data_IF_840418447027
#
_entry.id   IF_840418447027
#
_cell.length_a   1.000
_cell.length_b   1.000
_cell.length_c   1.000
_cell.angle_alpha   90.00
_cell.angle_beta   90.00
_cell.angle_gamma   90.00
#
_symmetry.space_group_name_H-M   'P 1'
#
loop_
_entity.id
_entity.type
_entity.pdbx_description
1 polymer ?
#
# COMPACT_ATOMS: atom_id res chain seq x y z
N UNK A 1 25.81 6.79 4.73
CA UNK A 1 24.26 6.44 5.27
C UNK A 1 23.16 6.71 4.31
N UNK A 2 22.69 5.32 4.49
CA UNK A 2 21.53 4.98 3.74
C UNK A 2 20.18 5.78 3.72
N UNK A 3 19.41 6.69 3.02
CA UNK A 3 18.42 7.41 2.98
C UNK A 3 17.04 6.84 2.79
N UNK A 4 16.13 6.94 3.44
CA UNK A 4 14.70 5.97 3.31
C UNK A 4 14.79 5.51 2.19
N UNK A 5 14.82 6.36 1.06
CA UNK A 5 14.57 5.53 -0.43
C UNK A 5 15.29 4.15 -0.85
N UNK A 6 16.58 5.10 -0.50
CA UNK A 6 17.58 3.94 -0.38
C UNK A 6 17.65 2.29 -0.15
N UNK A 7 17.01 2.63 1.32
CA UNK A 7 16.68 1.20 1.89
C UNK A 7 15.10 0.61 1.24
N UNK A 8 14.13 1.19 1.21
CA UNK A 8 13.19 0.73 0.25
C UNK A 8 13.41 0.23 -1.07
N UNK A 9 14.76 0.67 -1.80
CA UNK A 9 15.15 0.25 -2.90
C UNK A 9 15.90 -1.05 -2.88
N UNK A 10 16.77 -1.18 -1.26
CA UNK A 10 17.36 -1.69 -1.63
C UNK A 10 16.28 -3.32 -0.95
N UNK A 11 15.29 -3.23 -0.53
CA UNK A 11 14.22 -3.83 -0.22
C UNK A 11 13.63 -4.43 -1.60
N UNK A 12 13.13 -3.96 -2.04
CA UNK A 12 12.29 -4.42 -3.45
C UNK A 12 13.55 -5.20 -4.26
N UNK A 13 14.66 -4.91 -4.17
CA UNK A 13 15.87 -5.56 -5.35
C UNK A 13 16.16 -6.87 -4.51
N UNK A 14 15.94 -6.84 -2.71
CA UNK A 14 16.43 -8.00 -2.42
C UNK A 14 15.72 -9.27 -1.86
N UNK A 15 14.51 -8.87 -1.48
CA UNK A 15 13.34 -9.30 -1.68
C UNK A 15 12.51 -9.61 -2.93
N UNK A 16 12.78 -9.57 -4.26
CA UNK A 16 12.55 -9.86 -5.67
C UNK A 16 10.68 -8.55 -5.14
N UNK A 17 10.53 -7.87 -4.38
CA UNK A 17 9.28 -7.36 -4.35
C UNK A 17 8.68 -7.07 -5.70
N UNK A 18 7.39 -7.61 -6.54
CA UNK A 18 6.74 -7.63 -7.11
C UNK A 18 5.13 -6.65 -6.83
N UNK A 19 4.49 -6.89 -7.75
CA UNK A 19 3.40 -6.37 -7.62
C UNK A 19 2.50 -6.71 -7.08
N UNK A 20 1.92 -7.86 -6.53
CA UNK A 20 1.50 -8.81 -5.32
C UNK A 20 1.90 -7.89 -4.20
N UNK A 21 3.16 -8.19 -4.01
CA UNK A 21 3.72 -8.02 -2.85
C UNK A 21 3.72 -6.04 -2.87
N UNK A 22 3.44 -5.34 -3.60
CA UNK A 22 3.01 -3.79 -3.68
C UNK A 22 1.20 -3.53 -3.37
N UNK A 23 0.39 -4.53 -3.91
CA UNK A 23 -1.07 -4.61 -3.35
C UNK A 23 -0.97 -5.45 -2.19
N UNK A 24 -0.34 -6.18 -1.47
CA UNK A 24 -0.15 -6.78 -0.19
C UNK A 24 0.23 -5.80 1.07
N UNK A 25 1.20 -4.80 1.13
CA UNK A 25 1.75 -3.43 1.63
C UNK A 25 0.45 -2.37 1.59
N UNK A 26 -0.11 -2.26 0.49
CA UNK A 26 -0.57 -1.37 0.22
C UNK A 26 -2.69 -1.58 0.88
N UNK A 27 -3.04 -2.97 1.19
CA UNK A 27 -3.92 -3.70 1.78
C UNK A 27 -4.14 -3.72 3.21
N UNK A 28 -3.01 -4.53 3.64
CA UNK A 28 -2.35 -4.11 4.74
C UNK A 28 -2.16 -3.03 5.89
N UNK A 29 -1.86 -2.10 5.07
CA UNK A 29 -1.72 -1.10 5.75
C UNK A 29 -3.20 0.17 5.99
N UNK A 30 -4.06 -0.59 5.33
CA UNK A 30 -5.59 -0.16 5.20
C UNK A 30 -6.02 -0.97 6.33
N UNK A 31 -6.00 -2.14 6.25
CA UNK A 31 -6.47 -2.78 7.26
C UNK A 31 -5.91 -2.30 8.88
N UNK A 32 -4.76 -2.14 8.83
CA UNK A 32 -3.95 -1.79 10.21
C UNK A 32 -4.95 -0.42 10.33
N UNK A 33 -5.18 0.28 9.48
CA UNK A 33 -6.16 1.65 9.93
C UNK A 33 -7.31 1.72 9.80
N UNK A 34 -7.70 0.90 9.79
CA UNK A 34 -9.55 0.49 9.46
C UNK A 34 -9.97 0.73 8.35
N UNK A 35 -9.68 0.73 7.14
CA UNK A 35 -9.80 1.70 6.04
C UNK A 35 -9.91 0.53 4.76
N UNK A 36 -11.01 0.63 4.05
CA UNK A 36 -11.19 -0.73 3.25
C UNK A 36 -10.51 -0.35 1.79
N UNK A 37 -9.45 -1.31 1.75
CA UNK A 37 -8.43 -0.67 0.29
C UNK A 37 -9.19 -1.00 -0.95
N UNK A 38 -10.42 -1.66 -1.28
CA UNK A 38 -11.30 -1.20 -2.26
C UNK A 38 -12.12 0.32 -2.31
N UNK A 39 -12.23 0.21 -1.48
CA UNK A 39 -12.94 1.78 -1.49
C UNK A 39 -11.73 2.85 -1.91
N UNK A 40 -10.68 2.82 -1.43
CA UNK A 40 -9.30 3.48 -2.13
C UNK A 40 -9.41 3.47 -3.11
N UNK A 41 -8.73 2.33 -3.71
CA UNK A 41 -8.44 1.83 -4.94
C UNK A 41 -9.62 2.16 -5.83
N UNK A 42 -10.60 2.49 -5.55
CA UNK A 42 -11.86 2.59 -6.44
C UNK A 42 -11.99 4.12 -6.79
N UNK A 43 -11.59 5.02 -5.71
CA UNK A 43 -10.95 6.45 -5.48
C UNK A 43 -10.29 6.89 -7.33
N UNK A 44 -9.40 6.20 -6.50
CA UNK A 44 -8.00 6.34 -7.38
C UNK A 44 -8.28 6.17 -8.97
N UNK A 45 -9.02 4.71 -8.96
CA UNK A 45 -8.92 4.49 -10.34
C UNK A 45 -10.29 4.17 -10.91
N UNK A 46 -11.28 5.28 -10.97
CA UNK A 46 -12.69 4.85 -10.65
C UNK A 46 -13.61 4.25 -12.03
N UNK A 47 -12.25 3.98 -13.36
CA UNK A 47 -12.99 3.63 -14.41
C UNK A 47 -12.48 2.13 -14.48
N UNK A 48 -11.47 1.86 -13.61
CA UNK A 48 -11.09 0.21 -13.66
C UNK A 48 -12.40 -0.72 -12.48
N UNK A 49 -12.52 -1.90 -13.15
CA UNK A 49 -13.92 -3.12 -12.55
C UNK A 49 -12.99 -3.49 -11.38
N UNK A 50 -13.11 -4.62 -11.51
CA UNK A 50 -12.26 -5.60 -10.68
C UNK A 50 -10.59 -5.95 -10.68
N UNK A 51 -9.95 -5.53 -9.23
CA UNK A 51 -8.59 -5.86 -9.37
C UNK A 51 -8.52 -7.37 -8.59
N UNK A 52 -7.57 -8.49 -9.91
CA UNK A 52 -8.08 -9.58 -8.94
C UNK A 52 -6.40 -9.58 -8.61
N UNK A 53 -5.44 -8.48 -8.22
CA UNK A 53 -4.58 -8.55 -7.17
C UNK A 53 -4.80 -8.17 -6.48
N UNK A 54 -5.93 -7.25 -6.11
CA UNK A 54 -6.19 -6.57 -5.02
C UNK A 54 -7.12 -7.53 -4.28
N UNK A 55 -7.75 -8.23 -5.02
CA UNK A 55 -8.23 -9.36 -4.19
C UNK A 55 -7.44 -10.17 -3.41
N UNK A 56 -6.44 -10.65 -4.21
CA UNK A 56 -5.33 -11.89 -3.97
C UNK A 56 -4.86 -11.53 -2.71
N UNK A 57 -4.24 -9.85 -2.53
CA UNK A 57 -3.91 -9.23 -1.42
C UNK A 57 -4.77 -9.20 -0.53
N UNK A 58 -5.76 -8.63 -0.58
CA UNK A 58 -6.57 -9.16 0.47
C UNK A 58 -7.28 -10.27 1.23
N UNK A 59 -6.63 -11.23 0.25
CA UNK A 59 -6.94 -12.59 1.35
C UNK A 59 -5.85 -13.12 1.68
N UNK A 60 -4.54 -12.15 1.67
CA UNK A 60 -3.74 -12.87 2.16
C UNK A 60 -3.49 -11.84 3.45
N UNK A 61 -4.07 -10.56 3.35
CA UNK A 61 -3.83 -9.59 4.92
C UNK A 61 -4.58 -10.28 6.41
N UNK A 62 -3.99 -10.08 7.56
CA UNK A 62 -4.15 -10.70 8.61
C UNK A 62 -4.62 -9.13 9.31
N UNK A 63 -5.39 -9.49 10.99
CA UNK A 63 -5.22 -8.69 11.71
C UNK A 63 -4.17 -7.56 12.30
N UNK A 64 -4.92 -6.48 12.10
CA UNK A 64 -3.91 -5.90 12.86
C UNK A 64 -2.72 -5.81 13.40
N UNK A 65 -3.24 -6.56 14.54
CA UNK A 65 -2.41 -6.95 15.77
C UNK A 65 -1.38 -8.29 15.59
N UNK A 66 -1.79 -9.02 14.46
CA UNK A 66 -0.56 -9.96 13.42
C UNK A 66 0.29 -9.97 12.91
N UNK A 67 -0.20 -8.46 12.35
CA UNK A 67 0.71 -8.10 10.51
C UNK A 67 1.73 -6.91 11.12
N UNK A 68 1.65 -6.42 12.26
CA UNK A 68 2.42 -5.48 12.55
C UNK A 68 2.69 -3.90 11.73
N UNK A 69 3.09 -2.73 12.52
CA UNK A 69 2.55 -1.41 11.69
C UNK A 69 3.38 -1.54 10.59
N UNK A 70 2.70 -1.02 9.72
CA UNK A 70 3.50 -0.40 8.29
C UNK A 70 3.38 0.68 8.11
N UNK A 71 3.79 1.81 8.29
CA UNK A 71 4.30 3.28 7.51
C UNK A 71 3.73 3.67 6.76
N UNK A 72 3.12 5.00 7.04
CA UNK A 72 2.56 5.27 6.04
C UNK A 72 3.44 6.09 4.25
N UNK A 73 4.56 6.36 4.87
CA UNK A 73 5.73 6.35 3.96
C UNK A 73 6.37 5.43 3.44
N UNK A 74 6.13 3.87 3.74
CA UNK A 74 6.58 3.21 3.20
C UNK A 74 5.90 3.21 2.58
N UNK A 75 4.42 2.90 2.26
CA UNK A 75 2.96 2.81 1.57
C UNK A 75 3.36 3.67 0.27
N UNK A 76 3.57 4.61 0.63
CA UNK A 76 3.55 5.86 -0.42
C UNK A 76 4.74 5.51 -1.18
N UNK A 77 5.82 5.47 -1.05
CA UNK A 77 6.88 5.29 -1.96
C UNK A 77 6.95 3.89 -2.63
N UNK A 78 6.22 2.73 -1.99
CA UNK A 78 6.40 1.52 -2.94
C UNK A 78 5.25 1.85 -3.92
N UNK A 79 3.85 2.51 -3.61
CA UNK A 79 2.86 2.78 -4.77
C UNK A 79 3.76 3.62 -6.04
N UNK A 80 4.59 4.44 -5.52
CA UNK A 80 4.91 5.33 -6.37
C UNK A 80 5.93 4.40 -7.11
N UNK A 81 6.86 3.84 -6.61
CA UNK A 81 7.87 3.13 -7.48
C UNK A 81 7.34 2.12 -8.55
N UNK A 82 6.03 1.38 -7.95
CA UNK A 82 5.77 0.96 -9.68
C UNK A 82 4.52 1.83 -10.22
N UNK A 83 4.29 3.17 -10.00
CA UNK A 83 3.70 3.85 -10.67
C UNK A 83 2.04 4.02 -10.64
N UNK A 84 2.18 3.90 -9.14
CA UNK A 84 0.50 4.17 -8.90
C UNK A 84 0.24 5.23 -8.13
N UNK A 85 0.85 6.29 -8.71
CA UNK A 85 0.81 7.76 -7.78
C UNK A 85 -0.64 7.81 -7.80
N UNK A 86 -2.06 7.95 -8.63
CA UNK A 86 -2.94 8.06 -8.04
C UNK A 86 -3.36 7.43 -6.74
N UNK A 87 -3.15 6.72 -6.24
CA UNK A 87 -3.55 5.37 -5.53
C UNK A 87 -2.66 6.15 -4.28
N UNK A 88 -1.51 6.50 -4.86
CA UNK A 88 -0.37 7.48 -3.65
C UNK A 88 -1.26 8.24 -3.41
N UNK A 89 -1.83 8.92 -4.07
CA UNK A 89 -2.26 10.47 -3.68
C UNK A 89 -3.76 10.22 -2.24
N UNK A 90 -4.79 9.30 -3.19
CA UNK A 90 -5.43 8.76 -2.30
C UNK A 90 -5.09 8.43 -0.63
N UNK A 91 -3.86 7.78 -0.72
CA UNK A 91 -3.50 7.00 0.48
C UNK A 91 -2.87 8.17 1.74
N UNK A 92 -2.39 9.15 0.69
CA UNK A 92 -1.38 10.58 1.37
C UNK A 92 -2.96 11.50 2.00
N UNK A 93 -4.09 11.33 1.31
CA UNK A 93 -4.89 12.44 2.04
C UNK A 93 -5.83 11.54 3.03
N UNK A 94 -5.86 9.68 3.18
CA UNK A 94 -6.78 8.97 4.09
C UNK A 94 -5.35 8.97 5.51
N UNK A 95 -3.87 9.26 5.14
CA UNK A 95 -2.97 9.63 6.06
C UNK A 95 -2.86 10.66 7.28
N UNK A 96 -3.65 11.66 6.13
CA UNK A 96 -3.91 13.23 6.53
C UNK A 96 -5.12 13.04 7.68
N UNK A 97 -5.58 12.46 7.27
CA UNK A 97 -7.61 12.14 8.40
C UNK A 97 -6.92 11.45 9.52
N UNK A 98 -6.12 10.62 9.15
CA UNK A 98 -5.52 9.41 10.38
C UNK A 98 -4.80 10.66 11.62
N UNK A 99 -4.11 11.30 11.18
CA UNK A 99 -3.30 12.46 11.91
C UNK A 99 -4.60 13.47 12.83
N UNK A 100 -5.91 13.44 12.87
CA UNK A 100 -6.53 14.13 13.47
C UNK A 100 -6.66 13.73 14.93
#
# INVERSE_FOLDING_TARGET
ILDKKDMEEKIIQQYKMDEKMMALIFAQWCVNNGLDPKALYSRAYPQQEKNGLLEEALALTVPKEEAGEISSGTVLNVLSLFGNDDLAFVVSEENAKLKR
#
